data_IF_198508207508
#
_entry.id   IF_198508207508
#
_cell.length_a   1.000
_cell.length_b   1.000
_cell.length_c   1.000
_cell.angle_alpha   90.00
_cell.angle_beta   90.00
_cell.angle_gamma   90.00
#
_symmetry.space_group_name_H-M   'P 1'
#
loop_
_entity.id
_entity.type
_entity.pdbx_description
1 polymer ?
#
# COMPACT_ATOMS: atom_id res chain seq x y z
N UNK A 1 0.91 -11.39 -6.32
CA UNK A 1 0.31 -10.17 -6.96
C UNK A 1 -0.77 -9.58 -6.26
N UNK A 2 -0.97 -7.93 -6.10
CA UNK A 2 -2.01 -7.49 -5.31
C UNK A 2 -2.85 -6.58 -6.29
N UNK A 3 -4.08 -6.80 -6.71
CA UNK A 3 -5.04 -6.01 -7.49
C UNK A 3 -5.76 -5.09 -6.40
N UNK A 4 -5.77 -3.95 -6.71
CA UNK A 4 -6.75 -2.72 -6.14
C UNK A 4 -7.64 -2.94 -7.13
N UNK A 5 -9.11 -3.63 -6.41
CA UNK A 5 -10.46 -3.88 -6.42
C UNK A 5 -11.19 -2.79 -6.67
N UNK A 6 -11.42 -1.98 -5.84
CA UNK A 6 -11.91 -0.52 -5.29
C UNK A 6 -11.02 0.24 -4.72
N UNK A 7 -11.07 1.56 -5.48
CA UNK A 7 -11.51 1.73 -6.82
C UNK A 7 -11.16 1.22 -7.70
N UNK A 8 -11.82 1.02 -9.34
CA UNK A 8 -11.33 -0.08 -10.40
C UNK A 8 -9.94 1.41 -10.42
N UNK A 9 -8.67 1.02 -10.61
CA UNK A 9 -7.77 1.85 -10.94
C UNK A 9 -6.68 0.72 -11.09
N UNK A 10 -5.24 1.34 -12.06
CA UNK A 10 -4.44 0.57 -12.29
C UNK A 10 -3.92 -0.65 -13.13
N UNK A 11 -3.34 -1.07 -12.53
CA UNK A 11 -2.54 -2.63 -13.66
C UNK A 11 -3.29 -3.89 -13.89
N UNK A 12 -3.69 -4.51 -14.59
CA UNK A 12 -4.78 -6.05 -14.99
C UNK A 12 -3.83 -6.76 -14.06
N UNK A 13 -2.73 -7.00 -14.23
CA UNK A 13 -1.82 -7.61 -13.51
C UNK A 13 -1.08 -7.22 -12.03
N UNK A 14 -2.11 -6.54 -11.33
CA UNK A 14 -1.03 -5.80 -10.12
C UNK A 14 -0.58 -5.47 -9.99
N UNK A 15 -0.26 -5.51 -8.76
CA UNK A 15 0.76 -4.86 -8.34
C UNK A 15 1.77 -5.83 -6.99
N UNK A 16 3.37 -5.20 -7.24
CA UNK A 16 3.82 -6.34 -6.05
C UNK A 16 3.95 -5.56 -4.96
N UNK A 17 3.16 -4.29 -4.15
CA UNK A 17 2.88 -3.68 -3.17
C UNK A 17 1.86 -2.30 -3.34
N UNK A 18 1.13 -2.50 -2.61
CA UNK A 18 -0.07 -1.49 -2.69
C UNK A 18 0.74 -0.35 -1.30
N UNK A 19 0.74 0.85 -1.42
CA UNK A 19 0.64 1.49 0.19
C UNK A 19 -0.73 2.27 0.24
N UNK A 20 -0.88 2.50 1.28
CA UNK A 20 -2.49 3.32 1.91
C UNK A 20 -1.95 4.44 2.69
N UNK A 21 -2.20 5.34 2.62
CA UNK A 21 -1.91 6.71 3.25
C UNK A 21 -2.97 7.32 3.60
N UNK A 22 -3.37 7.60 4.86
CA UNK A 22 -4.35 8.37 5.18
C UNK A 22 -4.57 10.17 5.13
N UNK A 23 -5.06 10.32 4.80
CA UNK A 23 -5.39 11.63 4.33
C UNK A 23 -6.21 12.50 5.04
N UNK A 24 -6.82 13.54 5.08
CA UNK A 24 -8.07 14.31 5.23
C UNK A 24 -8.97 13.96 4.80
N UNK A 25 -9.14 13.80 3.37
CA UNK A 25 -9.68 13.78 2.82
C UNK A 25 -9.83 11.85 1.69
N UNK A 26 -9.31 11.21 2.28
CA UNK A 26 -9.40 10.00 1.47
C UNK A 26 -7.90 9.22 2.44
N UNK A 27 -7.95 7.98 1.65
CA UNK A 27 -6.61 7.30 1.64
C UNK A 27 -5.95 7.53 0.54
N UNK A 28 -4.50 7.96 0.21
CA UNK A 28 -4.41 7.94 -0.84
C UNK A 28 -3.48 6.91 -1.19
N UNK A 29 -3.86 6.01 -2.28
CA UNK A 29 -3.29 5.18 -3.24
C UNK A 29 -1.86 5.13 -4.22
N UNK A 30 -1.11 4.20 -3.76
CA UNK A 30 0.32 4.08 -4.09
C UNK A 30 0.59 1.96 -5.07
N UNK A 31 0.62 2.34 -6.43
CA UNK A 31 1.19 0.90 -6.51
C UNK A 31 2.68 0.58 -7.48
N UNK A 32 3.26 -0.43 -6.56
CA UNK A 32 4.34 -0.46 -7.00
C UNK A 32 4.50 -1.91 -7.70
N UNK A 33 5.15 -1.90 -8.67
CA UNK A 33 5.35 -2.73 -9.72
C UNK A 33 6.47 -3.83 -9.56
N UNK A 34 6.91 -4.83 -10.19
CA UNK A 34 7.52 -5.93 -9.75
C UNK A 34 9.28 -5.38 -10.19
N UNK A 35 9.03 -4.77 -11.47
CA UNK A 35 10.35 -4.22 -12.15
C UNK A 35 10.99 -3.60 -11.20
N UNK A 36 10.11 -1.90 -10.22
CA UNK A 36 10.82 -1.43 -9.65
C UNK A 36 11.14 -2.44 -8.40
N UNK A 37 11.08 -3.27 -8.03
CA UNK A 37 11.64 -4.43 -6.66
C UNK A 37 12.75 -5.58 -7.40
N UNK A 38 12.84 -5.75 -8.48
CA UNK A 38 13.80 -6.52 -9.39
C UNK A 38 14.93 -5.71 -9.39
N UNK A 39 14.80 -4.25 -9.89
CA UNK A 39 16.07 -3.70 -10.28
C UNK A 39 16.86 -3.41 -8.21
N UNK A 40 16.22 -3.27 -7.54
CA UNK A 40 16.24 -3.17 -6.08
C UNK A 40 17.09 -4.43 -5.83
N UNK A 41 16.90 -5.63 -6.30
CA UNK A 41 17.24 -6.62 -5.69
C UNK A 41 18.89 -7.25 -6.25
N UNK A 42 19.38 -6.61 -7.52
CA UNK A 42 20.61 -7.18 -7.95
C UNK A 42 21.62 -5.94 -7.69
N UNK A 43 21.50 -4.77 -7.15
CA UNK A 43 22.85 -4.28 -6.36
C UNK A 43 21.95 -3.34 -4.78
N UNK A 44 22.04 -3.97 -3.60
CA UNK A 44 22.13 -2.97 -2.21
C UNK A 44 20.75 -3.05 -1.39
N UNK A 45 20.87 -4.24 -0.63
CA UNK A 45 20.12 -4.50 0.32
C UNK A 45 20.65 -3.99 1.33
N UNK A 46 21.48 -3.30 1.43
CA UNK A 46 22.32 -1.99 2.67
C UNK A 46 21.60 -0.99 2.18
N UNK A 47 21.31 -0.24 1.25
CA UNK A 47 20.90 0.87 0.58
C UNK A 47 19.30 0.87 1.07
N UNK A 48 18.31 -0.29 0.35
CA UNK A 48 17.04 -0.54 0.56
C UNK A 48 16.26 0.42 1.54
N UNK A 49 16.96 0.18 2.97
CA UNK A 49 17.09 1.25 4.21
C UNK A 49 16.35 2.46 4.15
N UNK A 50 16.28 3.51 3.39
CA UNK A 50 16.28 4.87 3.31
C UNK A 50 15.32 5.41 2.36
N UNK A 51 14.13 4.44 2.46
CA UNK A 51 12.36 4.71 2.06
C UNK A 51 11.64 3.87 0.66
N UNK A 52 11.11 2.82 0.68
CA UNK A 52 11.04 2.45 -0.60
C UNK A 52 9.30 3.52 -0.75
N UNK A 53 9.19 3.88 -0.20
CA UNK A 53 8.06 5.11 -0.37
C UNK A 53 8.78 6.24 -1.76
N UNK A 54 9.81 6.21 -1.85
CA UNK A 54 10.57 7.38 -3.03
C UNK A 54 10.54 6.64 -4.24
N UNK A 55 10.09 5.20 -4.13
CA UNK A 55 10.90 4.21 -5.45
C UNK A 55 9.69 4.73 -6.42
N UNK A 56 9.57 4.19 -7.83
CA UNK A 56 9.08 4.16 -9.45
C UNK A 56 7.66 3.71 -8.60
N UNK A 57 6.56 4.50 -8.68
CA UNK A 57 5.31 3.70 -8.22
C UNK A 57 3.80 4.49 -9.08
N UNK A 58 3.08 3.93 -9.19
CA UNK A 58 1.68 4.65 -10.27
C UNK A 58 1.17 5.30 -9.12
N UNK A 59 0.38 6.22 -8.86
CA UNK A 59 -0.65 6.91 -8.08
C UNK A 59 -1.70 6.46 -8.85
N UNK A 60 -2.17 6.00 -7.76
CA UNK A 60 -3.84 5.05 -7.85
C UNK A 60 -5.21 5.59 -7.90
N UNK A 61 -5.40 6.89 -6.98
CA UNK A 61 -6.07 7.67 -6.49
C UNK A 61 -6.17 7.98 -5.24
N UNK A 62 -7.31 8.48 -4.92
CA UNK A 62 -7.82 8.57 -3.57
C UNK A 62 -9.36 7.95 -3.31
N UNK A 63 -9.72 7.44 -2.19
CA UNK A 63 -10.75 6.66 -2.14
C UNK A 63 -11.05 6.92 -0.34
N UNK A 64 -12.24 6.94 0.44
CA UNK A 64 -12.46 6.41 1.23
C UNK A 64 -12.49 5.00 1.84
N UNK A 65 -13.25 4.27 0.88
CA UNK A 65 -13.01 2.95 1.28
C UNK A 65 -12.04 2.40 -0.28
N UNK A 66 -11.24 1.70 0.13
CA UNK A 66 -10.16 0.96 -0.68
C UNK A 66 -10.28 -0.48 -0.66
N UNK A 67 -10.73 -1.15 -1.51
CA UNK A 67 -10.86 -3.04 -1.54
C UNK A 67 -9.53 -3.63 -2.35
N UNK A 68 -8.80 -4.53 -2.52
CA UNK A 68 -7.97 -5.46 -2.66
C UNK A 68 -8.02 -6.35 -2.49
N UNK A 69 -7.56 -7.32 -3.36
CA UNK A 69 -7.46 -9.05 -3.95
C UNK A 69 -5.95 -9.57 -4.47
N UNK A 70 -5.65 -10.39 -3.78
CA UNK A 70 -4.22 -10.88 -4.55
C UNK A 70 -4.62 -11.41 -5.64
N UNK A 71 -4.27 -12.18 -6.38
CA UNK A 71 -4.47 -12.27 -7.49
C UNK A 71 -4.81 -14.10 -7.71
N UNK A 72 -3.22 -14.34 -6.58
CA UNK A 72 -3.41 -15.90 -6.80
C UNK A 72 -4.12 -16.23 -5.71
N UNK A 73 -5.24 -15.95 -4.93
CA UNK A 73 -5.63 -16.38 -3.96
C UNK A 73 -4.87 -16.74 -2.55
N UNK A 74 -3.77 -16.27 -2.84
CA UNK A 74 -3.13 -16.80 -1.02
C UNK A 74 -3.33 -15.55 -0.20
N UNK A 75 -3.38 -15.49 1.16
CA UNK A 75 -3.13 -14.41 2.03
C UNK A 75 -2.01 -13.48 1.89
N UNK A 76 -2.48 -12.13 1.60
CA UNK A 76 -2.29 -10.82 1.62
C UNK A 76 -1.08 -10.53 2.69
N UNK A 77 -0.14 -10.25 2.74
CA UNK A 77 1.18 -10.38 3.48
C UNK A 77 1.46 -8.05 4.11
N UNK A 78 0.75 -8.26 4.96
CA UNK A 78 0.47 -6.73 5.69
C UNK A 78 1.53 -6.01 6.24
N UNK A 79 1.91 -4.77 6.75
CA UNK A 79 2.65 -4.54 7.55
C UNK A 79 1.52 -2.80 7.86
N UNK A 80 1.34 -2.65 9.10
CA UNK A 80 0.39 -2.24 9.75
C UNK A 80 1.01 -0.85 10.10
N UNK A 81 1.28 0.47 10.05
CA UNK A 81 1.71 1.06 11.56
C UNK A 81 3.17 0.27 12.02
N UNK A 82 3.56 -0.03 10.88
CA UNK A 82 5.03 -0.78 11.17
C UNK A 82 5.12 -2.32 11.78
N UNK A 83 4.09 -2.68 11.71
CA UNK A 83 3.96 -3.93 12.51
C UNK A 83 3.23 -4.98 11.34
N UNK A 84 3.88 -6.52 11.13
CA UNK A 84 3.78 -7.39 10.42
C UNK A 84 2.43 -8.11 10.63
N UNK A 85 1.51 -8.67 10.07
CA UNK A 85 0.22 -9.12 10.09
C UNK A 85 -0.10 -9.61 8.70
N UNK A 86 -1.06 -10.75 9.04
CA UNK A 86 -1.24 -11.80 7.78
C UNK A 86 -3.09 -10.96 7.51
N UNK A 87 -3.33 -10.69 6.40
CA UNK A 87 -4.83 -10.60 5.72
C UNK A 87 -5.07 -11.81 4.80
N UNK A 88 -6.74 -11.47 4.45
CA UNK A 88 -7.32 -12.54 4.33
C UNK A 88 -6.67 -12.43 2.62
N UNK A 89 -7.41 -13.41 1.74
CA UNK A 89 -6.91 -12.89 0.01
C UNK A 89 -7.65 -11.83 -0.32
N UNK A 90 -8.45 -11.24 -0.01
CA UNK A 90 -9.45 -10.28 0.04
C UNK A 90 -9.73 -9.60 0.93
N UNK A 91 -9.32 -8.10 0.71
CA UNK A 91 -9.49 -6.80 1.95
C UNK A 91 -10.10 -5.37 1.84
N UNK A 92 -10.52 -5.08 2.70
CA UNK A 92 -11.06 -3.90 2.62
C UNK A 92 -10.43 -2.86 3.81
N UNK A 93 -9.88 -1.47 3.61
CA UNK A 93 -9.55 -0.86 4.27
C UNK A 93 -10.66 0.44 3.97
N UNK A 94 -11.15 1.34 5.46
CA UNK A 94 -11.84 2.14 4.98
C UNK A 94 -11.31 3.31 6.20
N UNK A 95 -11.45 4.98 5.53
CA UNK A 95 -10.87 6.36 6.39
C UNK A 95 -11.98 6.18 7.15
N UNK A 96 -11.50 6.30 8.58
CA UNK A 96 -12.11 6.83 9.70
C UNK A 96 -11.45 7.93 10.49
N UNK A 97 -12.27 8.95 11.47
CA UNK A 97 -11.70 9.04 12.42
C UNK A 97 -11.32 8.93 13.41
N UNK A 98 -9.92 9.07 13.95
CA UNK A 98 -9.40 8.41 14.90
C UNK A 98 -9.75 9.72 16.11
N UNK A 99 -10.92 9.33 16.94
CA UNK A 99 -11.26 10.12 18.16
C UNK A 99 -10.02 9.99 19.32
N UNK A 100 -9.01 10.81 18.58
CA UNK A 100 -7.94 11.06 19.92
C UNK A 100 -7.51 12.27 19.71
N UNK A 101 -6.86 13.20 20.83
CA UNK A 101 -6.32 14.10 20.94
C UNK A 101 -4.62 14.33 20.69
N UNK A 102 -4.13 14.90 19.64
CA UNK A 102 -2.26 14.28 19.64
C UNK A 102 -1.94 15.78 20.40
N UNK A 103 -1.65 15.69 21.39
CA UNK A 103 -0.59 16.90 22.21
C UNK A 103 0.50 17.20 21.70
N UNK A 104 0.74 18.60 20.97
CA UNK A 104 1.89 19.35 20.63
C UNK A 104 2.19 20.17 21.18
N UNK A 105 3.51 20.91 21.11
CA UNK A 105 4.30 21.88 21.53
C UNK A 105 2.97 23.10 20.69
N UNK A 106 3.28 24.37 21.75
CA UNK A 106 2.26 25.52 21.15
C UNK A 106 2.82 26.20 19.93
#
# INVERSE_FOLDING_TARGET
MVALAEPAAGRPEGYAGLRFCPRAEGIAIDGYGAEGLGDYLQQGIAILKRDFREGPHDELGLARVVACRSLEGEPIPLMVDGERCEGSPELTFSLDTFDCDLLGPA
#
